data_IF_555294497534
#
_entry.id   IF_555294497534
#
_cell.length_a   1.000
_cell.length_b   1.000
_cell.length_c   1.000
_cell.angle_alpha   90.00
_cell.angle_beta   90.00
_cell.angle_gamma   90.00
#
_symmetry.space_group_name_H-M   'P 1'
#
loop_
_entity.id
_entity.type
_entity.pdbx_description
1 polymer ?
#
# COMPACT_ATOMS: atom_id res chain seq x y z
N UNK A 1 -12.47 14.80 -3.80
CA UNK A 1 -12.53 13.42 -4.69
C UNK A 1 -11.26 12.60 -4.38
N UNK A 2 -11.54 11.49 -3.76
CA UNK A 2 -10.12 10.56 -3.71
C UNK A 2 -10.20 9.99 -4.97
N UNK A 3 -9.42 9.37 -5.52
CA UNK A 3 -8.76 8.61 -6.45
C UNK A 3 -7.63 7.57 -6.08
N UNK A 4 -7.88 6.41 -6.28
CA UNK A 4 -7.67 5.27 -5.70
C UNK A 4 -7.29 4.77 -6.92
N UNK A 5 -6.00 3.80 -7.21
CA UNK A 5 -6.00 2.21 -7.73
C UNK A 5 -6.03 1.08 -7.20
N UNK A 6 -6.06 0.05 -7.34
CA UNK A 6 -5.77 -0.93 -6.58
C UNK A 6 -5.71 -2.19 -7.77
N UNK A 7 -4.45 -2.44 -7.88
CA UNK A 7 -3.73 -3.68 -8.79
C UNK A 7 -3.26 -5.17 -8.20
N UNK A 8 -4.13 -6.05 -8.15
CA UNK A 8 -3.79 -7.14 -7.16
C UNK A 8 -3.45 -8.29 -8.70
N UNK A 9 -2.39 -9.11 -8.91
CA UNK A 9 -1.46 -10.01 -9.40
C UNK A 9 -1.71 -11.12 -9.10
N UNK A 10 -2.77 -11.84 -9.64
CA UNK A 10 -2.86 -13.51 -8.70
C UNK A 10 -2.90 -14.03 -7.26
N UNK A 11 -3.30 -12.97 -6.58
CA UNK A 11 -2.90 -12.76 -5.09
C UNK A 11 -1.57 -12.55 -4.98
N UNK A 12 -0.47 -12.74 -5.53
CA UNK A 12 0.53 -13.15 -5.30
C UNK A 12 1.07 -11.57 -4.98
N UNK A 13 0.84 -10.67 -5.66
CA UNK A 13 1.59 -9.25 -6.27
C UNK A 13 0.32 -8.60 -5.69
N UNK A 14 0.51 -7.21 -5.27
CA UNK A 14 -0.58 -6.63 -5.11
C UNK A 14 0.32 -5.03 -5.17
N UNK A 15 -0.34 -4.36 -5.88
CA UNK A 15 0.47 -2.41 -6.21
C UNK A 15 -1.07 -1.83 -6.01
N UNK A 16 -1.17 -0.85 -4.82
CA UNK A 16 -1.74 0.38 -4.38
C UNK A 16 -1.26 1.56 -4.64
N UNK A 17 -2.19 1.90 -5.19
CA UNK A 17 -1.83 3.85 -5.57
C UNK A 17 -3.03 5.07 -5.05
N UNK A 18 -3.11 5.99 -4.50
CA UNK A 18 -4.31 6.99 -4.26
C UNK A 18 -3.48 7.95 -3.74
N UNK A 19 -4.31 8.96 -4.49
CA UNK A 19 -4.56 10.48 -4.80
C UNK A 19 -5.39 10.90 -3.76
N UNK A 20 -5.22 11.26 -2.21
CA UNK A 20 -6.44 11.83 -1.96
C UNK A 20 -6.33 13.78 -1.99
N UNK A 21 -7.46 13.73 -2.70
CA UNK A 21 -8.24 15.13 -3.20
C UNK A 21 -7.17 15.95 -4.57
N UNK A 22 -7.53 16.11 -5.37
CA UNK A 22 -6.79 16.91 -6.64
C UNK A 22 -7.31 18.58 -6.39
N UNK A 23 -8.20 18.75 -5.51
CA UNK A 23 -9.04 20.37 -5.84
C UNK A 23 -9.18 21.31 -4.40
N UNK A 24 -8.29 20.80 -3.51
CA UNK A 24 -8.16 21.79 -2.45
C UNK A 24 -7.04 22.93 -2.09
N UNK A 25 -7.04 24.06 -2.90
CA UNK A 25 -5.91 24.65 -3.04
C UNK A 25 -4.52 24.90 -1.41
N UNK A 26 -5.16 24.53 -0.91
CA UNK A 26 -4.66 24.50 0.51
C UNK A 26 -4.50 23.43 1.80
N UNK A 27 -5.08 22.23 1.05
CA UNK A 27 -4.97 21.15 1.82
C UNK A 27 -3.95 20.18 1.69
N UNK A 28 -3.31 20.05 2.54
CA UNK A 28 -1.86 19.03 2.74
C UNK A 28 -1.76 18.03 1.85
N UNK A 29 -2.32 17.66 0.96
CA UNK A 29 -1.90 16.37 -0.40
C UNK A 29 -1.79 15.22 -0.20
N UNK A 30 -2.01 14.00 -0.07
CA UNK A 30 -0.83 12.97 0.75
C UNK A 30 -0.85 11.99 -0.41
N UNK A 31 -0.06 11.32 -1.02
CA UNK A 31 0.03 10.36 -1.75
C UNK A 31 0.20 9.02 -1.38
N UNK A 32 -0.21 8.40 -1.52
CA UNK A 32 -0.03 7.14 -1.03
C UNK A 32 0.26 5.81 -2.58
N UNK A 33 1.22 5.26 -1.89
CA UNK A 33 1.92 3.97 -2.71
C UNK A 33 1.83 2.76 -1.91
N UNK A 34 1.45 1.48 -2.10
CA UNK A 34 1.36 0.57 -1.73
C UNK A 34 2.20 -0.99 -2.89
N UNK A 35 2.94 -1.41 -2.29
CA UNK A 35 3.19 -3.23 -2.96
C UNK A 35 3.12 -4.09 -1.96
N UNK A 36 2.15 -4.99 -2.10
CA UNK A 36 2.28 -6.09 -1.00
C UNK A 36 2.70 -7.61 -2.42
N UNK A 37 3.36 -8.74 -1.49
CA UNK A 37 3.98 -9.60 -2.16
C UNK A 37 3.77 -10.77 -0.87
N UNK A 38 2.48 -11.85 -1.44
CA UNK A 38 2.11 -13.01 -0.96
C UNK A 38 2.66 -14.30 -1.32
N UNK A 39 3.31 -14.85 -0.77
CA UNK A 39 3.97 -15.81 -1.27
C UNK A 39 3.77 -17.24 -0.42
N UNK A 40 2.96 -17.59 -1.31
CA UNK A 40 1.82 -19.48 -0.66
C UNK A 40 3.24 -20.18 -1.13
N UNK A 41 3.71 -20.54 0.35
CA UNK A 41 4.53 -21.65 0.50
C UNK A 41 3.70 -23.43 0.25
N UNK A 42 4.58 -24.36 0.00
CA UNK A 42 3.86 -25.41 -0.52
C UNK A 42 3.05 -26.23 1.61
N UNK A 43 2.00 -26.69 1.77
CA UNK A 43 1.33 -26.76 2.98
C UNK A 43 0.65 -25.74 3.18
N UNK A 44 0.28 -24.96 4.80
CA UNK A 44 -0.47 -24.35 5.21
C UNK A 44 0.50 -22.84 5.86
N UNK A 45 1.97 -22.85 5.20
CA UNK A 45 2.47 -21.74 5.24
C UNK A 45 2.14 -20.64 4.30
N UNK A 46 1.69 -19.16 4.73
CA UNK A 46 1.81 -18.39 4.11
C UNK A 46 2.64 -17.16 4.27
N UNK A 47 3.16 -16.83 3.87
CA UNK A 47 3.75 -15.44 3.92
C UNK A 47 3.66 -14.45 3.02
N UNK A 48 3.68 -13.26 3.75
CA UNK A 48 3.11 -11.99 2.97
C UNK A 48 4.06 -10.89 3.40
N UNK A 49 4.35 -10.10 2.92
CA UNK A 49 5.16 -8.92 3.03
C UNK A 49 4.37 -7.72 2.33
N UNK A 50 3.89 -6.94 3.15
CA UNK A 50 3.32 -5.34 2.62
C UNK A 50 4.29 -4.39 2.82
N UNK A 51 4.20 -3.29 1.67
CA UNK A 51 5.02 -2.10 1.86
C UNK A 51 4.20 -0.87 1.19
N UNK A 52 4.21 -0.25 2.08
CA UNK A 52 3.16 0.73 2.14
C UNK A 52 3.83 2.15 2.53
N UNK A 53 4.08 3.38 1.47
CA UNK A 53 4.20 4.37 1.20
C UNK A 53 3.43 5.46 1.55
N UNK A 54 3.43 6.33 2.59
CA UNK A 54 2.25 7.14 2.62
C UNK A 54 3.02 8.26 2.80
N UNK A 55 3.12 9.72 1.65
CA UNK A 55 3.47 10.69 1.80
C UNK A 55 2.39 11.83 2.01
N UNK A 56 2.60 12.15 3.35
CA UNK A 56 1.11 13.51 3.61
C UNK A 56 1.70 14.58 3.89
N UNK A 57 1.86 15.63 2.74
CA UNK A 57 1.96 17.11 3.23
C UNK A 57 3.31 17.56 3.98
N UNK A 58 3.02 17.74 5.16
CA UNK A 58 3.92 18.45 6.24
C UNK A 58 4.22 17.14 7.07
N UNK A 59 3.61 15.95 7.19
CA UNK A 59 3.86 15.37 7.97
C UNK A 59 4.64 13.97 7.34
N UNK A 60 5.89 13.76 7.88
CA UNK A 60 6.74 12.85 7.97
C UNK A 60 6.53 11.69 7.05
N UNK A 61 6.71 11.46 5.91
CA UNK A 61 7.03 10.27 4.86
C UNK A 61 6.52 8.54 5.86
N UNK A 62 5.62 8.50 6.03
CA UNK A 62 5.30 7.28 6.84
C UNK A 62 5.50 6.26 5.89
N UNK A 63 6.30 5.31 6.11
CA UNK A 63 6.69 4.06 5.47
C UNK A 63 6.25 2.78 6.81
N UNK A 64 5.59 2.24 6.06
CA UNK A 64 4.91 0.66 6.67
C UNK A 64 5.39 -0.08 6.25
N UNK A 65 5.86 -1.19 6.75
CA UNK A 65 6.23 -2.74 6.38
C UNK A 65 5.74 -3.25 7.07
N UNK A 66 5.13 -4.25 6.62
CA UNK A 66 4.47 -5.39 7.16
C UNK A 66 4.65 -6.33 6.64
N UNK A 67 4.85 -7.71 8.08
CA UNK A 67 5.44 -8.97 7.75
C UNK A 67 4.47 -9.73 8.34
N UNK A 68 4.11 -11.01 7.32
CA UNK A 68 2.75 -11.89 8.17
C UNK A 68 3.28 -13.15 8.07
N UNK A 69 3.62 -13.62 8.87
CA UNK A 69 3.44 -15.26 9.03
C UNK A 69 2.32 -16.47 9.23
N UNK A 70 1.41 -16.97 8.35
CA UNK A 70 0.42 -17.58 8.54
C UNK A 70 0.97 -19.23 8.81
N UNK A 71 0.55 -19.71 9.61
CA UNK A 71 0.82 -21.19 9.70
C UNK A 71 -0.88 -21.97 10.51
#
# INVERSE_FOLDING_TARGET
MNIGAEYLYRNVIAFRGGYHSLFARDSETGFTLGTGLNVNLLGDFNFTVDYAYLDFGKLDNAQMVTLSLQF
#
